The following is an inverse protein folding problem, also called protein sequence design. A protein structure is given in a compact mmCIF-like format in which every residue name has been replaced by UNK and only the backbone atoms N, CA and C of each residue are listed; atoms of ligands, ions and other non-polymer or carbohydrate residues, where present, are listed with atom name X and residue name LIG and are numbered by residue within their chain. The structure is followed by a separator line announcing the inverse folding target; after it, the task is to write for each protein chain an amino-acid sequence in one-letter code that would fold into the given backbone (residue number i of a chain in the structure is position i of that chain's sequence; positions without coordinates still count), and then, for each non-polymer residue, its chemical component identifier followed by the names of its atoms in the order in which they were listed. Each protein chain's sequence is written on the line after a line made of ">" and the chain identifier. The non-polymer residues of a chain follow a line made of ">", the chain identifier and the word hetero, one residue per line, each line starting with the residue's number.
data_IF_814536109777
#
_entry.id   IF_814536109777
#
_cell.length_a   1.000
_cell.length_b   1.000
_cell.length_c   1.000
_cell.angle_alpha   90.00
_cell.angle_beta   90.00
_cell.angle_gamma   90.00
#
_symmetry.space_group_name_H-M   'P 1'
#
loop_
_entity.id
_entity.type
_entity.pdbx_description
1 polymer ?
#
# COMPACT_ATOMS: atom_id res chain seq x y z
N UNK A 1 -22.70 -3.78 2.15
CA UNK A 1 -22.33 -2.68 2.29
C UNK A 1 -21.45 -2.60 0.95
N UNK A 2 -21.65 -1.46 0.24
CA UNK A 2 -20.73 -1.85 -0.99
C UNK A 2 -18.91 -1.63 -0.87
N UNK A 3 -18.43 -2.61 -1.81
CA UNK A 3 -17.22 -2.25 -1.76
C UNK A 3 -16.70 -2.21 -3.06
N UNK A 4 -15.47 -1.59 -3.50
CA UNK A 4 -15.11 -1.78 -4.69
C UNK A 4 -13.32 -2.36 -5.13
N UNK A 5 -13.31 -2.51 -5.81
CA UNK A 5 -11.64 -3.58 -6.22
C UNK A 5 -10.96 -2.19 -6.93
N UNK A 6 -9.93 -2.15 -6.32
CA UNK A 6 -8.35 -1.22 -6.40
C UNK A 6 -7.24 -2.06 -6.40
N UNK A 7 -6.37 -1.30 -7.01
CA UNK A 7 -5.06 -1.64 -7.08
C UNK A 7 -4.34 -0.58 -6.50
N UNK A 8 -3.38 -0.42 -5.33
CA UNK A 8 -2.46 0.65 -5.06
C UNK A 8 -1.22 0.28 -5.38
N UNK A 9 -0.20 0.74 -5.97
CA UNK A 9 0.95 1.19 -6.80
C UNK A 9 1.93 1.76 -5.68
N UNK A 10 2.73 0.94 -4.75
CA UNK A 10 3.54 1.84 -3.71
C UNK A 10 5.19 1.54 -3.96
N UNK A 11 5.58 3.18 -3.45
CA UNK A 11 7.03 2.82 -4.05
C UNK A 11 7.69 3.29 -2.66
N UNK A 12 8.73 2.91 -2.35
CA UNK A 12 9.15 2.73 -0.81
C UNK A 12 10.94 3.37 -1.16
N UNK A 13 10.69 4.49 -0.85
CA UNK A 13 12.43 5.19 -1.58
C UNK A 13 12.89 4.98 0.28
N UNK A 14 12.34 5.35 0.91
CA UNK A 14 12.95 4.92 2.91
C UNK A 14 12.95 3.96 3.27
N UNK A 15 13.89 3.32 3.77
CA UNK A 15 13.78 1.65 4.13
C UNK A 15 13.11 1.39 5.22
N UNK A 16 13.31 2.72 6.33
CA UNK A 16 13.57 3.05 7.59
C UNK A 16 11.42 2.75 7.64
N UNK A 17 11.08 3.41 6.65
CA UNK A 17 9.37 3.10 6.70
C UNK A 17 8.53 1.71 6.46
N UNK A 18 9.53 0.73 6.16
CA UNK A 18 9.04 -0.67 5.73
C UNK A 18 8.53 -1.45 6.80
N UNK A 19 8.86 -1.32 7.80
CA UNK A 19 7.73 -1.63 9.24
C UNK A 19 6.52 -0.55 9.22
N UNK A 20 6.49 0.52 9.15
CA UNK A 20 5.46 1.07 9.46
C UNK A 20 4.29 0.52 8.30
N UNK A 21 4.88 0.71 7.16
CA UNK A 21 3.86 -0.08 6.15
C UNK A 21 3.53 -1.12 6.23
N UNK A 22 4.22 -2.42 6.50
CA UNK A 22 3.83 -3.34 6.59
C UNK A 22 3.14 -3.63 7.58
N UNK A 23 3.15 -2.86 9.02
CA UNK A 23 2.12 -2.46 10.18
C UNK A 23 0.42 -2.48 9.80
N UNK A 24 0.55 -1.45 8.66
CA UNK A 24 -0.54 -1.03 8.05
C UNK A 24 -1.47 -1.72 7.12
N UNK A 25 -0.23 -2.70 6.71
CA UNK A 25 -0.85 -3.65 5.67
C UNK A 25 -1.53 -4.73 6.50
N UNK A 26 -1.19 -5.20 7.44
CA UNK A 26 -1.23 -5.96 8.51
C UNK A 26 -2.75 -6.08 8.75
N UNK A 27 -2.92 -4.38 9.18
CA UNK A 27 -3.81 -4.34 10.17
C UNK A 27 -5.25 -4.24 8.95
N UNK A 28 -4.88 -3.71 7.66
CA UNK A 28 -5.91 -3.90 6.86
C UNK A 28 -5.95 -5.10 6.26
N UNK A 29 -5.43 -6.25 6.75
CA UNK A 29 -5.39 -7.34 5.87
C UNK A 29 -6.86 -8.27 5.55
N UNK A 30 -7.71 -8.10 6.12
CA UNK A 30 -9.18 -8.63 5.87
C UNK A 30 -9.22 -7.88 4.38
N UNK A 31 -8.79 -6.57 4.25
CA UNK A 31 -9.74 -6.25 2.87
C UNK A 31 -8.42 -6.32 1.62
N UNK A 32 -7.66 -6.97 2.08
CA UNK A 32 -6.56 -6.88 0.60
C UNK A 32 -6.34 -8.39 0.19
N UNK A 33 -6.62 -8.51 -0.79
CA UNK A 33 -7.04 -9.73 -1.68
C UNK A 33 -5.76 -10.41 -2.10
N UNK A 34 -4.73 -9.15 -2.25
CA UNK A 34 -3.11 -10.14 -2.47
C UNK A 34 -2.14 -8.91 -2.37
N UNK A 35 -1.25 -9.59 -2.35
CA UNK A 35 0.32 -8.18 -2.98
C UNK A 35 1.76 -8.84 -3.24
N UNK A 36 2.12 -8.04 -3.74
CA UNK A 36 3.32 -8.45 -4.56
C UNK A 36 4.37 -7.49 -4.03
N UNK A 37 5.75 -7.89 -3.59
CA UNK A 37 6.80 -6.85 -3.34
C UNK A 37 7.76 -7.08 -4.41
N UNK A 38 8.44 -6.13 -4.92
CA UNK A 38 9.96 -6.38 -6.05
C UNK A 38 10.56 -5.61 -4.96
N UNK A 39 11.89 -6.21 -4.22
CA UNK A 39 13.33 -5.02 -4.12
C UNK A 39 13.87 -4.59 -5.29
N UNK A 40 14.00 -3.15 -5.52
CA UNK A 40 14.38 -2.80 -7.03
C UNK A 40 16.20 -2.13 -6.31
N UNK A 41 16.98 -2.84 -5.76
CA UNK A 41 18.66 -2.99 -5.53
C UNK A 41 19.25 -1.69 -5.78
N UNK A 42 18.89 -1.93 -7.72
CA UNK A 42 19.91 -0.58 -8.15
C UNK A 42 19.52 0.51 -7.95
N UNK A 43 18.38 0.73 -7.52
CA UNK A 43 18.13 2.03 -7.11
C UNK A 43 17.66 2.60 -5.84
N UNK A 44 18.14 1.19 -4.89
CA UNK A 44 17.66 1.21 -3.35
C UNK A 44 16.33 1.75 -3.13
N UNK A 45 15.26 0.87 -3.67
CA UNK A 45 13.80 1.36 -3.34
C UNK A 45 12.73 -0.17 -3.38
N UNK A 46 12.09 -0.27 -2.57
CA UNK A 46 11.33 -1.51 -2.77
C UNK A 46 9.87 -0.75 -3.76
N UNK A 47 9.32 -2.14 -4.74
CA UNK A 47 7.95 -1.62 -5.23
C UNK A 47 6.92 -2.75 -4.51
N UNK A 48 5.88 -1.86 -4.39
CA UNK A 48 4.91 -3.00 -4.14
C UNK A 48 3.50 -2.55 -4.53
N UNK A 49 2.57 -3.49 -5.00
CA UNK A 49 1.60 -3.76 -5.34
C UNK A 49 0.87 -4.54 -4.43
N UNK A 50 -0.72 -3.54 -4.47
CA UNK A 50 -1.47 -4.15 -3.34
C UNK A 50 -3.21 -4.26 -4.18
N UNK A 51 -3.97 -5.58 -4.03
CA UNK A 51 -5.07 -5.38 -5.13
C UNK A 51 -5.89 -5.73 -3.50
N UNK A 52 -6.88 -4.95 -3.50
CA UNK A 52 -7.64 -4.54 -2.02
C UNK A 52 -9.61 -4.55 -2.63
N UNK A 53 -10.33 -5.04 -1.54
CA UNK A 53 -11.88 -5.05 -1.86
C UNK A 53 -12.19 -4.51 -1.12
N UNK A 54 -12.65 -3.11 -1.34
CA UNK A 54 -13.08 -2.71 0.26
C UNK A 54 -13.77 -1.57 0.26
N UNK A 55 -14.84 -0.91 1.32
CA UNK A 55 -15.76 0.52 0.87
C UNK A 55 -14.45 1.42 0.75
N UNK A 56 -15.25 2.57 -0.09
CA UNK A 56 -14.44 3.54 -0.46
C UNK A 56 -13.43 4.25 0.79
N UNK A 57 -14.06 4.70 2.11
CA UNK A 57 -13.54 4.70 3.15
C UNK A 57 -12.53 4.53 3.52
N UNK A 58 -12.64 3.12 3.88
CA UNK A 58 -11.38 2.30 3.88
C UNK A 58 -9.94 2.68 2.72
N UNK A 59 -10.39 2.32 2.04
CA UNK A 59 -9.53 2.57 0.35
C UNK A 59 -8.63 3.83 0.84
N UNK A 60 -9.36 5.00 0.90
CA UNK A 60 -8.81 6.01 1.28
C UNK A 60 -8.13 6.71 2.60
N UNK A 61 -8.56 5.74 3.37
CA UNK A 61 -8.34 5.99 4.49
C UNK A 61 -6.52 5.20 4.58
N UNK A 62 -6.81 4.23 3.84
CA UNK A 62 -5.27 3.28 3.96
C UNK A 62 -4.09 4.24 3.28
N UNK A 63 -5.37 4.13 1.33
CA UNK A 63 -3.99 5.38 0.85
C UNK A 63 -3.59 6.68 1.25
N UNK A 64 -4.28 7.21 2.45
CA UNK A 64 -3.80 8.51 3.03
C UNK A 64 -3.09 7.73 4.26
N UNK A 65 -2.77 7.09 5.09
CA UNK A 65 -1.69 6.43 6.05
C UNK A 65 -0.70 6.32 5.26
N UNK A 66 -0.61 5.63 4.09
CA UNK A 66 0.67 5.02 3.48
C UNK A 66 1.45 6.03 2.92
N UNK A 67 0.70 7.44 2.35
CA UNK A 67 1.32 8.58 1.56
C UNK A 67 1.71 8.97 2.85
N UNK A 68 1.74 9.35 3.89
CA UNK A 68 2.01 10.32 4.98
C UNK A 68 3.38 9.24 5.63
N UNK A 69 3.74 8.26 4.95
CA UNK A 69 4.82 7.71 5.80
C UNK A 69 5.91 8.28 4.75
N UNK A 70 7.49 8.76 5.52
CA UNK A 70 8.55 9.15 4.86
C UNK A 70 8.92 8.26 3.78
N UNK A 71 9.16 8.94 2.57
CA UNK A 71 9.50 8.28 1.45
C UNK A 71 8.79 7.22 1.19
N UNK A 72 7.73 7.09 1.15
CA UNK A 72 6.71 6.42 0.29
C UNK A 72 5.46 7.18 -0.58
N UNK A 73 5.63 6.79 -1.54
CA UNK A 73 4.16 7.31 -2.47
C UNK A 73 3.54 6.15 -2.94
N UNK A 74 2.10 6.58 -2.95
CA UNK A 74 1.47 5.33 -3.46
C UNK A 74 0.11 6.38 -4.35
N UNK A 75 -0.42 5.41 -5.46
CA UNK A 75 -1.32 5.78 -6.29
C UNK A 75 -2.19 4.55 -6.54
N UNK A 76 -3.61 4.83 -6.73
CA UNK A 76 -4.53 4.49 -6.37
C UNK A 76 -5.35 3.98 -7.83
N UNK A 77 -5.56 2.99 -8.35
CA UNK A 77 -6.22 2.34 -9.55
C UNK A 77 -7.63 1.96 -9.32
N UNK A 78 -8.37 2.33 -9.91
CA UNK A 78 -9.88 1.51 -9.36
C UNK A 78 -10.05 0.71 -10.78
#
# INVERSE_FOLDING_TARGET
>A
MKTRVAVMGIIVEDMDSVEQLNALLHTYGQYIIGRMGIPYREKGINIVSIAIDAPQDTISALSGKIGNLHGISVKTAY
#
